data_IF_211354864570
#
_entry.id   IF_211354864570
#
_cell.length_a   1.000
_cell.length_b   1.000
_cell.length_c   1.000
_cell.angle_alpha   90.00
_cell.angle_beta   90.00
_cell.angle_gamma   90.00
#
_symmetry.space_group_name_H-M   'P 1'
#
loop_
_entity.id
_entity.type
_entity.pdbx_description
1 polymer ?
#
# COMPACT_ATOMS: atom_id res chain seq x y z
N UNK A 1 -6.71 -14.94 -41.61
CA UNK A 1 -6.94 -15.08 -40.16
C UNK A 1 -7.03 -13.93 -39.53
N UNK A 2 -6.74 -12.55 -40.21
CA UNK A 2 -6.10 -11.39 -39.06
C UNK A 2 -7.17 -10.30 -39.25
N UNK A 3 -8.31 -10.34 -40.01
CA UNK A 3 -9.01 -9.27 -39.49
C UNK A 3 -9.59 -9.83 -38.37
N UNK A 4 -9.99 -11.27 -37.55
CA UNK A 4 -10.42 -11.43 -36.57
C UNK A 4 -9.23 -10.71 -34.75
N UNK A 5 -8.49 -11.27 -35.31
CA UNK A 5 -7.19 -10.85 -34.37
C UNK A 5 -6.81 -9.51 -34.02
N UNK A 6 -7.01 -8.64 -34.80
CA UNK A 6 -7.21 -6.79 -35.15
C UNK A 6 -8.64 -6.62 -34.02
N UNK A 7 -9.60 -7.07 -34.46
CA UNK A 7 -10.52 -6.33 -33.42
C UNK A 7 -10.76 -6.88 -32.12
N UNK A 8 -9.77 -7.99 -31.90
CA UNK A 8 -9.58 -8.97 -30.43
C UNK A 8 -9.04 -8.36 -29.72
N UNK A 9 -7.52 -7.62 -30.40
CA UNK A 9 -6.43 -6.58 -30.16
C UNK A 9 -6.63 -5.09 -29.35
N UNK A 10 -8.34 -4.76 -30.03
CA UNK A 10 -8.44 -3.57 -30.16
C UNK A 10 -9.62 -3.44 -28.91
N UNK A 11 -10.09 -4.40 -28.59
CA UNK A 11 -11.19 -4.53 -27.65
C UNK A 11 -10.22 -5.54 -26.36
N UNK A 12 -9.39 -5.74 -26.47
CA UNK A 12 -8.17 -6.23 -25.34
C UNK A 12 -7.93 -4.84 -24.61
N UNK A 13 -7.50 -4.25 -25.83
CA UNK A 13 -6.36 -2.82 -24.88
C UNK A 13 -8.10 -2.02 -24.20
N UNK A 14 -9.35 -2.23 -25.09
CA UNK A 14 -10.17 -1.07 -24.26
C UNK A 14 -10.57 -1.48 -22.89
N UNK A 15 -10.41 -3.31 -22.62
CA UNK A 15 -10.64 -3.72 -21.42
C UNK A 15 -9.51 -3.83 -20.62
N UNK A 16 -8.34 -3.70 -20.95
CA UNK A 16 -7.49 -3.41 -20.30
C UNK A 16 -7.02 -1.98 -19.76
N UNK A 17 -7.82 -0.55 -20.40
CA UNK A 17 -7.84 0.39 -20.11
C UNK A 17 -8.99 0.72 -18.83
N UNK A 18 -10.21 0.00 -19.12
CA UNK A 18 -11.12 0.08 -18.08
C UNK A 18 -10.77 -0.71 -16.65
N UNK A 19 -10.04 -1.69 -16.95
CA UNK A 19 -9.44 -2.46 -15.64
C UNK A 19 -8.70 -1.26 -14.65
N UNK A 20 -7.93 -0.98 -15.98
CA UNK A 20 -6.31 -0.20 -15.40
C UNK A 20 -7.34 0.92 -14.37
N UNK A 21 -8.11 1.62 -14.92
CA UNK A 21 -9.25 2.99 -14.52
C UNK A 21 -9.87 2.27 -13.60
N UNK A 22 -10.39 1.46 -13.32
CA UNK A 22 -11.28 0.91 -12.12
C UNK A 22 -10.68 0.89 -10.63
N UNK A 23 -9.22 -0.13 -11.40
CA UNK A 23 -8.47 0.01 -9.72
C UNK A 23 -7.36 1.45 -9.50
N UNK A 24 -7.23 2.18 -10.48
CA UNK A 24 -6.98 3.84 -10.19
C UNK A 24 -8.12 4.43 -9.33
N UNK A 25 -9.24 4.41 -9.62
CA UNK A 25 -10.63 4.53 -8.80
C UNK A 25 -10.83 4.17 -7.69
N UNK A 26 -10.83 2.49 -7.49
CA UNK A 26 -10.78 2.02 -6.41
C UNK A 26 -9.66 1.87 -5.32
N UNK A 27 -8.47 2.15 -5.52
CA UNK A 27 -7.99 2.29 -4.90
C UNK A 27 -7.98 3.91 -4.25
N UNK A 28 -7.91 4.73 -5.21
CA UNK A 28 -8.09 6.19 -4.33
C UNK A 28 -9.73 6.65 -3.87
N UNK A 29 -10.70 5.26 -4.20
CA UNK A 29 -11.85 5.30 -2.96
C UNK A 29 -11.27 4.70 -1.66
N UNK A 30 -10.52 3.70 -1.64
CA UNK A 30 -10.22 2.76 -0.48
C UNK A 30 -9.59 3.80 0.36
N UNK A 31 -8.31 4.53 -0.26
CA UNK A 31 -7.60 5.26 0.36
C UNK A 31 -8.80 6.79 1.11
N UNK A 32 -9.30 7.71 0.06
CA UNK A 32 -9.71 8.85 0.20
C UNK A 32 -11.14 8.74 1.76
N UNK A 33 -11.89 7.48 1.53
CA UNK A 33 -13.69 7.77 1.39
C UNK A 33 -13.89 6.71 2.66
N UNK A 34 -12.48 5.77 3.18
CA UNK A 34 -12.40 4.67 3.95
C UNK A 34 -11.29 4.23 4.46
N UNK A 35 -10.30 5.42 5.37
CA UNK A 35 -9.07 5.45 5.54
C UNK A 35 -9.03 4.09 6.69
N UNK A 36 -8.24 3.00 6.72
CA UNK A 36 -8.06 1.94 7.41
C UNK A 36 -7.66 2.77 8.98
N UNK A 37 -9.06 2.32 9.99
CA UNK A 37 -8.33 2.80 11.46
C UNK A 37 -8.12 1.44 12.42
N UNK A 38 -6.54 1.48 12.61
CA UNK A 38 -6.23 0.39 13.66
C UNK A 38 -7.61 0.70 14.99
N UNK A 39 -8.49 -0.25 14.78
CA UNK A 39 -9.37 0.01 16.51
C UNK A 39 -8.86 -1.22 16.95
N UNK A 40 -9.05 -1.46 18.30
CA UNK A 40 -8.88 -2.37 19.36
C UNK A 40 -6.73 -2.43 19.62
N UNK A 41 -6.74 -1.49 19.52
CA UNK A 41 -5.10 -1.79 20.26
C UNK A 41 -5.37 -1.78 21.69
N UNK A 42 -4.26 -2.43 22.46
CA UNK A 42 -4.31 -3.47 23.77
C UNK A 42 -3.35 -2.23 24.35
N UNK A 43 -3.56 -1.92 26.09
CA UNK A 43 -2.61 -1.44 26.46
C UNK A 43 -1.09 -1.60 26.54
N UNK A 44 -0.77 -2.51 26.56
CA UNK A 44 0.92 -2.85 25.93
C UNK A 44 1.07 -1.69 24.79
N UNK A 45 0.34 -1.72 23.75
CA UNK A 45 0.49 -1.02 22.83
C UNK A 45 0.87 0.87 22.72
N UNK A 46 0.56 1.31 24.03
CA UNK A 46 0.24 2.57 24.69
C UNK A 46 1.88 3.19 24.37
N UNK A 47 1.60 4.62 24.55
CA UNK A 47 3.17 5.40 24.22
C UNK A 47 3.49 4.83 26.34
N UNK A 48 4.87 4.95 26.85
CA UNK A 48 5.06 4.66 28.16
C UNK A 48 4.71 5.47 29.13
N UNK A 49 4.70 6.33 29.00
CA UNK A 49 3.65 7.95 29.68
C UNK A 49 2.35 7.32 29.98
N UNK A 50 1.64 6.78 29.02
CA UNK A 50 0.27 6.07 28.78
C UNK A 50 -0.22 4.96 29.50
N UNK A 51 1.11 4.17 29.26
CA UNK A 51 0.99 2.84 30.10
C UNK A 51 0.88 2.90 31.51
N UNK A 52 2.27 3.97 32.01
CA UNK A 52 2.13 4.68 33.40
C UNK A 52 0.86 4.94 33.84
N UNK A 53 0.37 5.67 32.88
CA UNK A 53 -0.98 5.96 33.57
C UNK A 53 -2.44 5.13 33.59
N UNK A 54 -2.25 4.51 32.60
CA UNK A 54 -2.77 3.43 32.50
C UNK A 54 -3.09 2.50 33.85
N UNK A 55 -1.62 2.09 34.37
CA UNK A 55 -0.93 1.63 35.48
C UNK A 55 -1.71 2.11 36.24
N UNK A 56 -1.34 3.40 36.82
CA UNK A 56 -1.49 4.18 38.00
C UNK A 56 -3.39 3.71 38.13
N UNK A 57 -3.90 4.08 37.20
CA UNK A 57 -5.71 4.06 37.34
C UNK A 57 -6.67 2.68 37.69
N UNK A 58 -5.37 1.57 37.01
CA UNK A 58 -5.64 0.36 37.47
C UNK A 58 -5.07 0.04 39.64
N UNK A 59 -4.32 0.66 39.57
CA UNK A 59 -3.66 0.64 41.54
C UNK A 59 -4.84 1.26 41.76
N UNK A 60 -5.35 2.43 41.43
CA UNK A 60 -6.08 3.51 42.20
C UNK A 60 -7.52 2.73 42.07
N UNK A 61 -8.14 1.90 41.26
CA UNK A 61 -9.32 1.11 40.87
C UNK A 61 -9.56 -0.12 41.93
N UNK A 62 -7.93 -0.54 42.26
CA UNK A 62 -7.96 -1.87 42.98
C UNK A 62 -7.94 -1.39 44.85
N UNK A 63 -7.35 -0.28 45.12
CA UNK A 63 -7.18 0.17 46.24
C UNK A 63 -8.51 0.83 46.28
N UNK A 64 -9.61 1.13 45.83
CA UNK A 64 -11.21 1.47 45.72
C UNK A 64 -11.96 0.52 45.94
N UNK A 65 -11.76 -0.44 44.92
CA UNK A 65 -12.82 -1.69 44.87
C UNK A 65 -12.49 -3.54 45.36
N UNK A 66 -11.24 -3.00 45.39
CA UNK A 66 -9.96 -4.37 46.28
C UNK A 66 -11.02 -5.50 45.32
N UNK A 67 -10.82 -5.04 44.08
CA UNK A 67 -11.06 -6.89 43.56
C UNK A 67 -9.51 -7.17 43.02
N UNK A 68 -8.81 -8.44 43.59
CA UNK A 68 -7.61 -8.48 42.77
C UNK A 68 -7.52 -8.94 41.55
N UNK A 69 -8.34 -10.13 41.50
CA UNK A 69 -8.70 -10.81 40.04
C UNK A 69 -8.70 -9.64 38.70
N UNK A 70 -9.49 -8.62 38.99
CA UNK A 70 -9.14 -7.79 37.60
C UNK A 70 -7.76 -6.90 37.67
N UNK A 71 -7.85 -6.47 38.81
CA UNK A 71 -6.17 -5.81 38.71
C UNK A 71 -4.89 -6.72 38.25
N UNK A 72 -5.24 -7.68 38.44
CA UNK A 72 -4.16 -8.82 37.66
C UNK A 72 -4.49 -9.07 36.55
N UNK A 73 -5.45 -9.40 35.88
CA UNK A 73 -6.06 -9.21 34.74
C UNK A 73 -5.42 -8.37 33.89
N UNK A 74 -5.96 -7.17 34.27
CA UNK A 74 -5.37 -5.78 33.69
C UNK A 74 -4.07 -5.31 33.73
N UNK A 75 -3.30 -5.67 35.01
CA UNK A 75 -1.86 -5.56 35.08
C UNK A 75 -1.33 -6.58 34.32
N UNK A 76 -1.56 -7.99 33.72
CA UNK A 76 -1.44 -8.84 32.43
C UNK A 76 -1.56 -8.46 31.23
N UNK A 77 -2.53 -7.45 30.64
CA UNK A 77 -2.73 -6.82 29.27
C UNK A 77 -1.18 -6.33 29.14
N UNK A 78 -0.68 -5.35 30.34
CA UNK A 78 0.38 -4.60 29.69
C UNK A 78 1.72 -5.58 29.63
N UNK A 79 1.74 -7.08 29.38
CA UNK A 79 2.53 -8.20 29.17
C UNK A 79 4.44 -7.32 29.43
N UNK A 80 4.65 -7.36 28.81
CA UNK A 80 6.42 -7.27 29.31
C UNK A 80 6.75 -6.03 29.84
N UNK A 81 5.84 -5.08 29.64
CA UNK A 81 6.26 -3.52 30.17
C UNK A 81 5.31 -3.42 31.49
N UNK A 82 4.79 -4.39 32.34
CA UNK A 82 4.20 -4.00 33.52
C UNK A 82 4.82 -3.69 34.41
N UNK A 83 6.28 -4.55 34.11
CA UNK A 83 7.30 -3.98 35.52
C UNK A 83 7.68 -2.87 34.84
N UNK A 84 8.30 -2.39 34.38
CA UNK A 84 8.58 -1.27 33.75
C UNK A 84 7.94 0.06 34.33
N UNK A 85 6.91 -0.18 33.69
CA UNK A 85 5.40 0.67 34.29
C UNK A 85 5.39 0.68 35.98
N UNK A 86 5.84 -0.21 36.31
CA UNK A 86 5.28 -0.59 37.96
C UNK A 86 6.52 0.71 38.58
N UNK A 87 8.01 -0.12 38.14
CA UNK A 87 8.89 0.71 38.64
C UNK A 87 8.43 2.71 38.22
N UNK A 88 8.73 2.89 37.48
CA UNK A 88 8.13 4.50 37.19
C UNK A 88 7.01 4.97 37.62
N UNK A 89 5.67 3.89 38.20
CA UNK A 89 4.81 4.50 39.29
C UNK A 89 5.28 4.63 40.50
N UNK A 90 6.15 4.15 40.93
CA UNK A 90 7.25 4.04 42.07
C UNK A 90 8.21 5.48 42.29
N UNK A 91 8.72 5.08 40.80
CA UNK A 91 9.53 6.67 41.19
C UNK A 91 8.74 7.76 40.96
N UNK A 92 7.60 7.93 40.57
CA UNK A 92 6.58 9.25 40.18
C UNK A 92 5.09 8.65 40.46
N UNK A 93 4.67 8.86 41.76
CA UNK A 93 3.03 8.64 42.21
C UNK A 93 1.90 9.25 41.78
N UNK A 94 2.29 10.32 40.92
CA UNK A 94 1.53 11.44 40.31
C UNK A 94 0.30 11.77 41.77
N UNK A 95 -1.17 10.95 41.33
CA UNK A 95 -2.29 11.13 42.02
C UNK A 95 -2.49 9.99 42.94
N UNK A 96 -1.79 8.69 42.55
CA UNK A 96 -2.02 7.64 43.35
C UNK A 96 -1.54 7.43 44.39
N UNK A 97 -2.14 7.21 45.62
CA UNK A 97 -1.65 6.81 47.14
C UNK A 97 -0.62 6.06 47.43
N UNK A 98 0.73 6.41 48.03
CA UNK A 98 1.73 5.81 47.79
C UNK A 98 1.54 4.29 48.63
N UNK A 99 0.21 4.24 49.70
CA UNK A 99 -0.19 2.86 49.86
C UNK A 99 -0.96 2.05 49.40
N UNK A 100 -1.24 2.50 47.82
CA UNK A 100 -2.28 1.83 47.14
C UNK A 100 -1.15 1.09 46.14
N UNK A 101 -0.06 1.75 46.32
CA UNK A 101 1.16 1.16 45.54
C UNK A 101 1.66 -0.35 46.49
N UNK A 102 1.93 -0.25 47.61
CA UNK A 102 2.34 -1.00 48.43
C UNK A 102 1.24 -2.11 48.46
N UNK A 103 0.02 -2.21 48.50
CA UNK A 103 -1.06 -2.66 48.15
C UNK A 103 -1.17 -3.90 47.11
N UNK A 104 -0.86 -2.70 45.97
CA UNK A 104 -0.88 -3.56 44.87
C UNK A 104 0.20 -4.74 44.32
N UNK A 105 1.81 -4.22 44.90
CA UNK A 105 3.02 -4.51 44.66
C UNK A 105 2.96 -6.24 45.78
N UNK A 106 2.44 -5.96 46.86
CA UNK A 106 1.93 -7.03 47.72
C UNK A 106 1.01 -7.97 47.38
N UNK A 107 -0.12 -7.50 46.30
CA UNK A 107 -0.74 -8.29 45.75
C UNK A 107 -0.40 -9.19 44.48
N UNK A 108 0.97 -8.74 43.51
CA UNK A 108 1.94 -8.91 42.52
C UNK A 108 2.87 -10.30 43.27
N UNK A 109 3.22 -10.15 44.09
CA UNK A 109 4.36 -10.87 45.26
C UNK A 109 3.56 -11.88 45.52
N UNK A 110 2.24 -12.35 45.50
CA UNK A 110 1.47 -13.09 45.93
C UNK A 110 1.28 -14.09 44.81
N UNK A 111 0.76 -13.61 43.46
CA UNK A 111 0.72 -13.96 42.01
C UNK A 111 1.76 -15.06 41.51
N UNK A 112 3.63 -14.08 41.76
CA UNK A 112 4.95 -14.79 41.62
C UNK A 112 4.71 -15.91 42.50
N UNK A 113 4.77 -16.95 41.51
CA UNK A 113 4.99 -18.68 42.08
C UNK A 113 6.17 -18.33 42.37
N UNK A 114 6.72 -18.05 43.81
CA UNK A 114 7.61 -19.51 43.85
C UNK A 114 7.59 -20.76 44.01
N UNK A 115 8.98 -20.84 43.03
CA UNK A 115 8.75 -21.73 41.81
C UNK A 115 9.95 -21.97 40.82
N UNK A 116 11.00 -20.71 41.61
CA UNK A 116 12.82 -21.26 41.32
C UNK A 116 12.53 -22.51 42.81
N UNK A 117 12.70 -24.25 42.13
CA UNK A 117 13.29 -24.92 42.75
C UNK A 117 13.83 -25.49 41.29
N UNK A 118 15.09 -25.51 41.48
CA UNK A 118 16.18 -26.43 40.67
C UNK A 118 15.71 -27.78 40.10
N UNK A 119 14.84 -28.53 39.42
CA UNK A 119 14.85 -29.72 38.84
C UNK A 119 16.08 -29.78 38.00
N UNK A 120 17.50 -30.38 37.68
CA UNK A 120 18.17 -30.98 36.60
C UNK A 120 17.47 -31.37 35.83
N UNK A 121 17.31 -30.99 34.35
CA UNK A 121 17.85 -31.71 33.08
C UNK A 121 18.30 -30.86 32.86
N UNK A 122 20.23 -31.33 32.92
CA UNK A 122 20.83 -30.78 31.67
C UNK A 122 21.06 -31.70 30.83
N UNK A 123 20.23 -31.67 29.44
CA UNK A 123 20.89 -31.64 27.82
C UNK A 123 20.89 -30.56 27.26
N UNK A 124 22.18 -29.95 26.61
CA UNK A 124 22.91 -29.28 25.54
C UNK A 124 21.93 -28.17 24.94
N UNK A 125 22.40 -27.11 24.91
CA UNK A 125 22.06 -26.05 24.17
C UNK A 125 22.69 -27.07 22.34
N UNK A 126 21.64 -26.51 21.59
CA UNK A 126 21.73 -25.78 20.39
C UNK A 126 20.38 -25.25 19.68
N UNK A 127 21.46 -24.04 19.57
CA UNK A 127 21.14 -23.34 17.80
C UNK A 127 19.42 -23.41 17.60
N UNK A 128 19.12 -21.74 17.30
CA UNK A 128 18.48 -21.72 16.30
C UNK A 128 17.64 -22.81 15.06
N UNK A 129 16.82 -22.90 15.31
CA UNK A 129 15.96 -23.09 14.40
C UNK A 129 14.29 -22.63 14.70
N UNK A 130 14.01 -21.82 13.45
CA UNK A 130 12.45 -21.07 13.85
C UNK A 130 12.13 -22.33 13.19
N UNK A 131 10.12 -22.76 14.36
CA UNK A 131 9.76 -23.52 14.27
C UNK A 131 8.61 -23.04 13.30
N UNK A 132 8.45 -22.76 12.29
CA UNK A 132 7.77 -21.85 11.31
C UNK A 132 6.40 -22.71 11.31
N UNK A 133 5.57 -21.79 12.21
CA UNK A 133 4.39 -22.18 12.16
C UNK A 133 3.71 -22.18 10.77
N UNK A 134 2.25 -23.34 10.70
CA UNK A 134 1.91 -23.86 9.14
C UNK A 134 1.19 -22.88 8.73
N UNK A 135 1.05 -21.20 9.46
CA UNK A 135 0.68 -20.12 8.74
C UNK A 135 2.19 -19.44 7.74
N UNK A 136 2.61 -19.08 8.34
CA UNK A 136 4.12 -19.24 7.36
C UNK A 136 4.24 -19.69 6.25
N UNK A 137 4.19 -21.07 6.39
CA UNK A 137 4.43 -21.64 5.25
C UNK A 137 3.11 -21.58 3.78
N UNK A 138 2.39 -20.51 4.20
CA UNK A 138 1.04 -20.45 3.65
C UNK A 138 1.39 -18.82 2.79
N UNK A 139 1.66 -17.83 3.92
CA UNK A 139 1.95 -16.10 3.83
C UNK A 139 3.23 -16.52 2.34
N UNK A 140 4.52 -17.10 2.61
CA UNK A 140 5.45 -17.10 1.75
C UNK A 140 4.74 -17.60 0.04
N UNK A 141 4.07 -18.36 -0.35
CA UNK A 141 3.12 -18.93 -1.51
C UNK A 141 2.26 -17.99 -1.66
N UNK A 142 1.15 -17.37 -0.86
CA UNK A 142 0.44 -16.59 -1.13
C UNK A 142 0.88 -15.13 -1.37
N UNK A 143 1.96 -14.66 -0.65
CA UNK A 143 2.44 -13.19 -0.99
C UNK A 143 3.42 -12.79 -2.58
N UNK A 144 4.35 -14.57 -2.47
CA UNK A 144 5.15 -14.87 -3.71
C UNK A 144 3.87 -14.76 -4.93
N UNK A 145 3.05 -15.35 -5.38
CA UNK A 145 1.81 -15.21 -6.05
C UNK A 145 1.37 -14.20 -6.30
N UNK A 146 0.74 -13.17 -5.25
CA UNK A 146 0.46 -11.67 -5.54
C UNK A 146 1.53 -11.06 -5.95
N UNK A 147 2.93 -10.94 -5.82
CA UNK A 147 3.63 -10.27 -6.02
C UNK A 147 4.14 -10.44 -7.51
N UNK A 148 4.49 -12.11 -7.90
CA UNK A 148 4.70 -12.86 -9.10
C UNK A 148 3.30 -12.23 -10.08
N UNK A 149 2.04 -12.04 -9.76
CA UNK A 149 0.90 -11.89 -10.73
C UNK A 149 1.38 -9.96 -10.76
N UNK A 150 1.89 -9.54 -9.81
CA UNK A 150 2.10 -8.05 -10.19
C UNK A 150 2.92 -8.15 -11.05
N UNK A 151 3.90 -8.26 -10.74
CA UNK A 151 5.09 -8.30 -11.63
C UNK A 151 4.98 -8.77 -13.05
N UNK A 152 4.06 -9.54 -13.44
CA UNK A 152 3.78 -10.55 -14.54
C UNK A 152 3.27 -9.69 -15.21
N UNK A 153 1.69 -8.71 -14.89
CA UNK A 153 1.08 -7.61 -14.91
C UNK A 153 1.63 -6.22 -15.57
N UNK A 154 2.61 -5.96 -14.78
CA UNK A 154 3.60 -5.01 -14.83
C UNK A 154 4.42 -5.08 -15.90
N UNK A 155 4.78 -6.44 -15.99
CA UNK A 155 5.98 -6.61 -17.42
C UNK A 155 5.63 -6.71 -18.98
N UNK A 156 4.01 -7.69 -18.65
CA UNK A 156 3.32 -7.86 -19.53
C UNK A 156 3.02 -6.64 -20.44
N UNK A 157 2.61 -5.70 -19.44
CA UNK A 157 2.26 -3.77 -20.20
C UNK A 157 3.50 -2.99 -20.59
N UNK A 158 4.65 -3.18 -20.11
CA UNK A 158 6.09 -2.45 -20.44
C UNK A 158 6.24 -3.30 -21.73
N UNK A 159 6.35 -4.69 -22.14
CA UNK A 159 5.99 -4.86 -23.18
C UNK A 159 5.19 -4.59 -24.65
N UNK A 160 4.13 -4.64 -23.66
CA UNK A 160 2.89 -4.06 -25.06
C UNK A 160 3.31 -2.65 -24.96
N UNK A 161 3.94 -1.63 -24.40
CA UNK A 161 4.57 -0.45 -24.26
C UNK A 161 5.28 -0.26 -25.43
N UNK A 162 6.25 -1.12 -25.26
CA UNK A 162 7.49 -1.24 -26.34
C UNK A 162 7.24 -1.62 -27.79
N UNK A 163 6.28 -2.75 -27.74
CA UNK A 163 6.32 -3.18 -29.19
C UNK A 163 4.79 -1.97 -29.95
N UNK A 164 4.20 -1.22 -29.31
CA UNK A 164 3.72 0.21 -29.88
C UNK A 164 4.25 1.19 -30.52
N UNK A 165 5.75 1.27 -29.72
CA UNK A 165 6.40 2.28 -30.48
C UNK A 165 7.19 1.56 -31.65
N UNK A 166 7.26 0.60 -31.98
CA UNK A 166 7.87 -0.05 -33.13
C UNK A 166 7.32 0.06 -34.80
N UNK A 167 5.81 0.37 -34.28
CA UNK A 167 5.14 0.72 -35.92
C UNK A 167 4.81 1.88 -36.58
N UNK A 168 5.81 2.79 -35.65
CA UNK A 168 5.77 4.37 -36.16
C UNK A 168 6.84 4.41 -37.10
N UNK A 169 7.95 3.24 -36.99
CA UNK A 169 9.27 3.96 -37.64
C UNK A 169 9.04 3.11 -38.77
N UNK A 170 8.36 2.58 -39.72
CA UNK A 170 8.36 2.18 -40.91
C UNK A 170 7.94 2.68 -42.02
N UNK A 171 6.95 4.10 -41.80
CA UNK A 171 6.16 4.79 -42.60
C UNK A 171 7.17 6.20 -42.96
N UNK A 172 7.77 6.53 -42.15
CA UNK A 172 8.64 7.61 -42.90
C UNK A 172 9.97 7.10 -43.86
N UNK A 173 9.89 6.15 -44.41
CA UNK A 173 10.63 5.68 -45.53
C UNK A 173 9.88 5.55 -46.74
N UNK A 174 8.29 5.81 -47.04
CA UNK A 174 7.83 6.18 -47.66
C UNK A 174 6.54 7.34 -48.11
N UNK A 175 7.66 8.88 -48.43
CA UNK A 175 7.39 9.93 -48.97
C UNK A 175 7.09 9.62 -50.07
N UNK A 176 5.92 9.74 -51.00
CA UNK A 176 6.19 9.88 -52.13
C UNK A 176 6.86 10.98 -52.71
N UNK A 177 7.46 11.01 -54.01
CA UNK A 177 8.16 12.12 -54.31
C UNK A 177 7.14 13.50 -54.95
N UNK A 178 7.04 14.50 -54.18
CA UNK A 178 6.88 15.53 -54.43
C UNK A 178 5.77 15.62 -56.43
N UNK A 179 4.11 15.69 -55.89
CA UNK A 179 3.81 16.37 -56.97
C UNK A 179 3.83 17.41 -57.85
N UNK A 180 5.54 17.52 -57.74
CA UNK A 180 6.07 18.77 -58.85
C UNK A 180 6.35 18.59 -60.12
N UNK A 181 6.47 17.15 -60.74
CA UNK A 181 6.75 16.87 -61.77
C UNK A 181 6.04 16.59 -62.87
N UNK A 182 4.12 16.33 -62.12
CA UNK A 182 3.25 16.27 -62.84
C UNK A 182 2.60 17.96 -63.40
N UNK A 183 2.94 19.06 -62.87
CA UNK A 183 2.55 20.04 -63.22
C UNK A 183 2.83 20.82 -64.75
N UNK A 184 4.32 20.45 -64.93
CA UNK A 184 5.56 20.94 -65.83
C UNK A 184 4.91 19.72 -66.98
N UNK A 185 4.60 18.68 -67.10
CA UNK A 185 4.27 17.58 -67.78
C UNK A 185 2.84 18.41 -68.62
N UNK A 186 1.97 19.01 -67.68
CA UNK A 186 0.66 19.59 -68.08
C UNK A 186 0.67 21.04 -68.52
N UNK A 187 1.44 22.04 -68.12
CA UNK A 187 1.59 23.43 -68.37
C UNK A 187 2.42 23.11 -70.30
N UNK A 188 3.44 22.56 -70.90
CA UNK A 188 3.52 22.21 -72.14
C UNK A 188 2.14 21.98 -73.02
N UNK A 189 1.01 21.70 -72.46
CA UNK A 189 0.13 21.36 -73.50
C UNK A 189 -0.72 22.97 -73.58
N UNK A 190 -0.83 23.99 -74.16
CA UNK A 190 -1.19 25.40 -74.59
C UNK A 190 -1.22 24.71 -75.65
N UNK A 191 -2.14 24.95 -76.90
CA UNK A 191 -3.28 26.57 -77.08
C UNK A 191 -4.60 26.44 -77.27
N UNK A 192 -5.07 27.74 -77.25
CA UNK A 192 -6.07 28.19 -77.90
C UNK A 192 -7.55 27.72 -77.70
N UNK A 193 -8.06 28.80 -77.27
CA UNK A 193 -9.18 29.95 -77.53
C UNK A 193 -9.95 31.23 -76.56
N UNK A 194 -9.86 32.27 -77.07
CA UNK A 194 -11.22 33.19 -76.90
C UNK A 194 -10.88 33.73 -75.43
N UNK A 195 -10.66 35.07 -75.15
CA UNK A 195 -10.73 36.44 -75.42
C UNK A 195 -11.98 36.48 -74.92
N UNK A 196 -12.51 36.55 -74.08
CA UNK A 196 -13.87 37.51 -73.57
C UNK A 196 -13.87 38.06 -72.09
N UNK A 197 -13.79 38.89 -71.54
CA UNK A 197 -14.31 40.01 -70.51
C UNK A 197 -13.89 39.58 -69.19
N UNK A 198 -13.44 40.14 -68.41
CA UNK A 198 -13.67 41.49 -67.77
C UNK A 198 -12.61 42.13 -67.40
N UNK A 199 -11.88 43.11 -68.03
CA UNK A 199 -11.20 44.32 -67.19
C UNK A 199 -12.37 44.47 -66.11
N UNK A 200 -11.71 45.32 -64.34
CA UNK A 200 -12.59 45.87 -64.15
C UNK A 200 -11.87 46.09 -62.90
N UNK A 201 -10.50 46.75 -63.02
CA UNK A 201 -9.76 47.09 -61.84
C UNK A 201 -10.75 48.14 -60.94
N UNK A 202 -9.54 48.46 -59.80
CA UNK A 202 -8.95 49.87 -58.63
C UNK A 202 -10.40 49.85 -58.14
N UNK A 203 -10.47 50.57 -56.85
CA UNK A 203 -9.37 51.27 -56.05
C UNK A 203 -9.91 50.70 -54.77
N UNK A 204 -8.78 50.96 -53.71
CA UNK A 204 -8.62 51.14 -52.19
C UNK A 204 -9.57 52.40 -51.62
N UNK A 205 -10.09 52.16 -50.49
CA UNK A 205 -10.05 53.39 -49.73
C UNK A 205 -9.85 53.19 -48.30
N UNK A 206 -9.69 53.84 -47.02
CA UNK A 206 -8.73 53.52 -46.03
C UNK A 206 -9.68 52.87 -44.78
#
# INVERSE_FOLDING_TARGET
>A
MDALRKLTDRKLAVLGLGIILGIVIGVLYAWVISPVQWVDGTPADLRQDLRVDYLRMVIDSYASNLDADLALERYGVLGEYGGDSLDLVGETPAEVDPSAIQKFQALLAVEEPTGAEPGEDTEAASATSSTASPASRLILPVCGSTLALGVLLAIALLIRRRMEGRDESFEDVFTPPDRELSEEIFEAAEPAEALSEQTLATFRTT
#
